data_IF_051403033448
#
_entry.id   IF_051403033448
#
_cell.length_a   1.000
_cell.length_b   1.000
_cell.length_c   1.000
_cell.angle_alpha   90.00
_cell.angle_beta   90.00
_cell.angle_gamma   90.00
#
_symmetry.space_group_name_H-M   'P 1'
#
loop_
_entity.id
_entity.type
_entity.pdbx_description
1 polymer ?
#
# COMPACT_ATOMS: atom_id res chain seq x y z
N UNK A 1 4.80 13.50 71.39
CA UNK A 1 3.58 12.32 70.54
C UNK A 1 3.51 12.74 69.51
N UNK A 2 4.14 12.29 68.51
CA UNK A 2 3.69 12.10 66.96
C UNK A 2 2.44 11.95 66.74
N UNK A 3 2.13 12.61 66.32
CA UNK A 3 0.28 12.45 65.80
C UNK A 3 0.29 11.06 64.47
N UNK A 4 -0.12 10.14 65.06
CA UNK A 4 0.43 9.71 64.02
C UNK A 4 -1.09 9.14 62.82
N UNK A 5 -1.49 10.08 62.15
CA UNK A 5 -2.63 10.74 61.17
C UNK A 5 -2.14 9.91 60.05
N UNK A 6 -3.10 9.11 59.26
CA UNK A 6 -3.22 8.83 58.13
C UNK A 6 -3.69 9.59 57.35
N UNK A 7 -2.97 9.44 55.94
CA UNK A 7 -3.53 10.11 54.86
C UNK A 7 -3.47 9.16 53.55
N UNK A 8 -4.47 9.32 52.96
CA UNK A 8 -4.81 8.31 51.61
C UNK A 8 -4.93 9.36 50.53
N UNK A 9 -4.18 9.16 49.52
CA UNK A 9 -4.59 9.56 48.10
C UNK A 9 -4.85 9.12 47.07
N UNK A 10 -5.19 9.65 46.00
CA UNK A 10 -5.74 8.87 44.82
C UNK A 10 -5.29 9.55 43.78
N UNK A 11 -4.35 9.01 42.54
CA UNK A 11 -3.44 10.39 41.76
C UNK A 11 -4.31 9.81 40.74
N UNK A 12 -5.61 10.80 40.24
CA UNK A 12 -5.98 10.47 39.17
C UNK A 12 -5.58 11.04 38.14
N UNK A 13 -4.98 10.42 37.32
CA UNK A 13 -4.26 10.04 35.42
C UNK A 13 -5.27 10.70 34.58
N UNK A 14 -6.17 11.90 34.82
CA UNK A 14 -6.71 12.25 33.42
C UNK A 14 -6.37 13.65 33.64
N UNK A 15 -6.84 14.21 32.06
CA UNK A 15 -6.50 15.40 31.92
C UNK A 15 -7.21 16.59 32.76
N UNK A 16 -8.09 16.72 33.46
CA UNK A 16 -9.18 17.28 33.55
C UNK A 16 -9.69 16.77 35.53
N UNK A 17 -8.46 16.13 36.21
CA UNK A 17 -8.99 15.95 37.00
C UNK A 17 -7.61 15.88 38.66
N UNK A 18 -7.42 16.85 39.78
CA UNK A 18 -6.56 17.46 40.50
C UNK A 18 -6.93 16.34 41.47
N UNK A 19 -5.43 15.81 41.96
CA UNK A 19 -5.42 14.64 42.98
C UNK A 19 -6.72 14.74 44.14
N UNK A 20 -7.27 14.06 44.68
CA UNK A 20 -7.89 13.66 45.55
C UNK A 20 -7.65 13.18 46.76
N UNK A 21 -7.48 13.93 48.22
CA UNK A 21 -6.71 13.21 49.37
C UNK A 21 -7.39 13.48 50.28
N UNK A 22 -7.66 12.30 51.34
CA UNK A 22 -8.40 12.40 52.60
C UNK A 22 -7.17 11.98 53.42
N UNK A 23 -7.35 13.25 54.86
CA UNK A 23 -6.86 12.58 55.59
C UNK A 23 -7.67 12.84 57.27
N UNK A 24 -6.91 12.05 57.59
CA UNK A 24 -7.30 12.15 59.28
C UNK A 24 -7.24 13.04 60.06
N UNK A 25 -8.42 13.66 60.80
CA UNK A 25 -8.92 14.65 61.58
C UNK A 25 -8.62 14.37 63.34
N UNK A 26 -9.15 15.16 63.84
CA UNK A 26 -9.34 15.23 65.68
C UNK A 26 -10.94 14.72 65.51
N UNK A 27 -11.78 14.70 64.85
CA UNK A 27 -12.77 14.17 64.84
C UNK A 27 -13.51 13.52 64.03
N UNK A 28 -12.87 13.37 62.66
CA UNK A 28 -12.81 12.11 61.33
C UNK A 28 -11.87 11.36 60.95
N UNK A 29 -12.61 10.16 61.54
CA UNK A 29 -11.35 8.84 61.50
C UNK A 29 -11.42 8.83 60.06
N UNK A 30 -10.14 8.21 59.31
CA UNK A 30 -9.58 7.91 58.34
C UNK A 30 -10.35 6.63 57.93
N UNK A 31 -10.43 5.52 58.77
CA UNK A 31 -11.86 4.51 58.41
C UNK A 31 -13.28 4.89 58.01
N UNK A 32 -13.91 5.86 58.54
CA UNK A 32 -15.24 6.48 57.86
C UNK A 32 -15.29 6.49 56.42
N UNK A 33 -13.89 6.86 56.29
CA UNK A 33 -13.85 7.78 54.51
C UNK A 33 -13.74 7.06 53.68
N UNK A 34 -13.15 5.09 54.36
CA UNK A 34 -12.82 4.29 53.53
C UNK A 34 -14.11 3.99 52.45
N UNK A 35 -15.50 4.17 52.85
CA UNK A 35 -16.26 3.72 51.39
C UNK A 35 -16.61 4.96 50.66
N UNK A 36 -16.14 6.36 50.91
CA UNK A 36 -16.12 7.21 49.94
C UNK A 36 -14.65 7.23 49.04
N UNK A 37 -13.16 6.72 49.69
CA UNK A 37 -12.31 6.22 48.87
C UNK A 37 -12.60 5.09 48.21
N UNK A 38 -13.09 4.23 48.58
CA UNK A 38 -13.75 2.75 47.60
C UNK A 38 -14.63 3.09 46.09
N UNK A 39 -15.52 3.91 46.56
CA UNK A 39 -16.02 4.30 45.49
C UNK A 39 -15.89 4.91 44.42
N UNK A 40 -14.73 5.77 44.94
CA UNK A 40 -13.53 7.15 44.04
C UNK A 40 -13.25 6.01 42.98
N UNK A 41 -12.52 4.45 43.99
CA UNK A 41 -11.51 3.94 43.15
C UNK A 41 -12.34 3.43 41.97
N UNK A 42 -13.38 2.87 42.46
CA UNK A 42 -14.55 2.28 41.57
C UNK A 42 -14.60 2.56 40.79
N UNK A 43 -15.44 3.90 40.30
CA UNK A 43 -15.58 5.00 39.34
C UNK A 43 -14.48 5.29 38.30
N UNK A 44 -13.42 5.41 38.94
CA UNK A 44 -11.96 5.79 38.39
C UNK A 44 -11.75 4.30 37.36
N UNK A 45 -11.74 3.29 38.17
CA UNK A 45 -11.42 1.72 37.24
C UNK A 45 -12.20 1.43 35.73
N UNK A 46 -13.65 1.76 36.68
CA UNK A 46 -14.59 2.01 35.09
C UNK A 46 -13.99 3.34 34.06
N UNK A 47 -13.62 3.87 34.42
CA UNK A 47 -13.43 5.27 33.23
C UNK A 47 -11.28 4.25 32.92
N UNK A 48 -11.29 4.12 33.38
CA UNK A 48 -9.95 3.75 32.86
C UNK A 48 -10.20 2.73 31.92
N UNK A 49 -10.71 1.69 32.22
CA UNK A 49 -11.64 0.56 31.40
C UNK A 49 -12.04 0.95 30.12
N UNK A 50 -12.93 2.03 30.33
CA UNK A 50 -13.57 2.49 28.75
C UNK A 50 -12.38 3.23 28.04
N UNK A 51 -11.19 4.08 28.96
CA UNK A 51 -10.22 4.84 28.06
C UNK A 51 -9.65 4.05 27.45
N UNK A 52 -9.32 2.54 28.09
CA UNK A 52 -8.31 1.51 27.26
C UNK A 52 -9.31 1.08 26.64
N UNK A 53 -10.57 0.76 26.76
CA UNK A 53 -11.57 -0.04 25.03
C UNK A 53 -11.82 1.12 24.28
N UNK A 54 -11.41 2.39 23.87
CA UNK A 54 -11.59 2.91 23.71
C UNK A 54 -10.32 3.26 22.56
N UNK A 55 -9.09 3.21 23.40
CA UNK A 55 -7.99 3.50 23.30
C UNK A 55 -7.49 1.91 21.64
N UNK A 56 -7.95 0.72 22.43
CA UNK A 56 -7.81 -0.27 21.40
C UNK A 56 -8.76 -0.11 20.42
N UNK A 57 -10.04 -0.15 20.44
CA UNK A 57 -11.18 0.24 19.37
C UNK A 57 -10.78 1.46 18.48
N UNK A 58 -9.65 2.44 18.78
CA UNK A 58 -9.23 3.62 17.70
C UNK A 58 -7.90 3.09 16.69
N UNK A 59 -7.12 2.46 17.62
CA UNK A 59 -5.93 1.24 17.03
C UNK A 59 -7.06 0.45 15.85
N UNK A 60 -7.43 -0.31 16.28
CA UNK A 60 -8.11 -1.01 15.35
C UNK A 60 -8.69 -0.83 14.26
N UNK A 61 -9.32 0.84 14.51
CA UNK A 61 -9.78 1.64 13.20
C UNK A 61 -8.89 1.55 12.71
N UNK A 62 -7.97 2.96 12.98
CA UNK A 62 -6.58 3.11 12.44
C UNK A 62 -5.87 1.85 11.51
N UNK A 63 -5.85 0.83 11.96
CA UNK A 63 -5.04 -0.39 11.88
C UNK A 63 -5.80 -1.06 10.27
N UNK A 64 -7.23 -1.17 10.24
CA UNK A 64 -8.19 -1.42 9.47
C UNK A 64 -8.23 0.03 8.12
N UNK A 65 -7.96 0.44 8.69
CA UNK A 65 -7.95 2.06 7.80
C UNK A 65 -6.93 1.63 6.74
N UNK A 66 -5.86 1.58 7.63
CA UNK A 66 -4.48 2.06 6.64
C UNK A 66 -4.01 0.59 5.80
N UNK A 67 -4.68 -0.44 6.50
CA UNK A 67 -4.90 -1.57 5.40
C UNK A 67 -5.28 -1.30 4.20
N UNK A 68 -6.49 -1.12 4.33
CA UNK A 68 -7.23 -0.73 3.26
C UNK A 68 -6.95 0.02 2.53
N UNK A 69 -6.01 1.55 3.08
CA UNK A 69 -5.28 2.42 2.15
C UNK A 69 -4.44 1.46 1.33
N UNK A 70 -3.42 0.72 2.12
CA UNK A 70 -2.45 -0.14 1.38
C UNK A 70 -3.04 -1.15 0.62
N UNK A 71 -4.16 -1.53 0.48
CA UNK A 71 -4.67 -2.67 -0.83
C UNK A 71 -5.34 -1.38 -1.34
N UNK A 72 -5.47 -0.62 -1.96
CA UNK A 72 -6.36 0.06 -2.82
C UNK A 72 -5.07 0.56 -3.36
N UNK A 73 -3.71 1.09 -2.91
CA UNK A 73 -2.54 1.42 -3.60
C UNK A 73 -1.83 0.35 -4.30
N UNK A 74 -1.96 -0.69 -3.92
CA UNK A 74 -1.46 -1.60 -4.56
C UNK A 74 -2.05 -2.41 -5.82
N UNK A 75 -3.75 -2.27 -5.53
CA UNK A 75 -4.42 -2.35 -6.60
C UNK A 75 -4.04 -1.31 -8.00
N UNK A 76 -4.04 0.04 -7.79
CA UNK A 76 -3.72 0.95 -8.11
C UNK A 76 -2.56 0.78 -9.22
N UNK A 77 -1.45 0.53 -8.43
CA UNK A 77 -0.16 0.15 -8.94
C UNK A 77 -0.40 -1.30 -9.99
N UNK A 78 -0.72 -2.43 -9.85
CA UNK A 78 -1.00 -3.65 -10.46
C UNK A 78 -1.92 -2.96 -11.56
N UNK A 79 -2.83 -2.37 -11.83
CA UNK A 79 -3.57 -1.98 -12.76
C UNK A 79 -2.77 -1.01 -13.89
N UNK A 80 -1.96 -0.12 -13.02
CA UNK A 80 -1.52 1.00 -13.71
C UNK A 80 0.33 0.00 -14.38
N UNK A 81 0.77 -0.72 -14.00
CA UNK A 81 1.83 -1.70 -14.76
C UNK A 81 0.90 -2.70 -15.64
N UNK A 82 -0.14 -3.32 -15.61
CA UNK A 82 -1.00 -3.98 -16.76
C UNK A 82 -0.95 -3.07 -17.58
N UNK A 83 -1.73 -1.55 -17.50
CA UNK A 83 -1.83 -0.55 -18.50
C UNK A 83 -0.46 -0.56 -19.11
N UNK A 84 0.38 0.01 -18.27
CA UNK A 84 1.81 -0.03 -19.06
C UNK A 84 2.50 -1.00 -20.12
N UNK A 85 2.47 -2.39 -19.71
CA UNK A 85 2.93 -3.63 -20.29
C UNK A 85 1.30 -3.83 -21.99
N UNK A 86 0.13 -3.39 -21.65
CA UNK A 86 -0.68 -3.71 -22.61
C UNK A 86 -0.62 -2.11 -23.65
N UNK A 87 -0.04 -1.16 -23.04
CA UNK A 87 0.44 -0.31 -24.55
C UNK A 87 1.81 -0.44 -24.98
N UNK A 88 2.80 -0.92 -24.23
CA UNK A 88 4.32 -1.62 -24.49
C UNK A 88 4.07 -2.81 -25.72
N UNK A 89 3.11 -3.75 -25.65
CA UNK A 89 2.60 -4.57 -26.40
C UNK A 89 2.14 -4.07 -27.83
N UNK A 90 0.70 -3.05 -27.90
CA UNK A 90 0.12 -2.62 -28.49
C UNK A 90 1.31 -1.95 -29.94
N UNK A 91 2.41 -1.28 -29.10
CA UNK A 91 3.73 -0.81 -30.26
C UNK A 91 4.10 -1.48 -30.49
N UNK A 92 4.75 -3.05 -29.78
CA UNK A 92 5.66 -4.05 -30.51
C UNK A 92 4.47 -4.63 -31.53
N UNK A 93 4.01 -4.40 -31.08
CA UNK A 93 2.92 -5.08 -32.59
C UNK A 93 2.37 -3.80 -34.00
N UNK A 94 2.13 -2.78 -33.29
CA UNK A 94 2.58 -2.22 -34.32
C UNK A 94 3.69 -1.73 -35.64
N UNK A 95 5.05 -1.82 -34.27
CA UNK A 95 6.12 -2.13 -35.24
C UNK A 95 6.49 -3.38 -35.75
N UNK A 96 5.78 -4.18 -35.45
CA UNK A 96 5.91 -5.73 -36.43
C UNK A 96 5.15 -5.37 -37.63
N UNK A 97 3.62 -5.18 -37.61
CA UNK A 97 3.04 -4.63 -38.87
C UNK A 97 3.38 -3.58 -39.58
N UNK A 98 4.30 -3.13 -38.84
CA UNK A 98 4.87 -1.99 -40.20
C UNK A 98 6.22 -2.25 -40.77
N UNK A 99 6.91 -2.92 -39.88
CA UNK A 99 8.16 -4.00 -40.44
C UNK A 99 7.68 -5.27 -41.13
N UNK A 100 6.50 -5.81 -41.24
CA UNK A 100 5.98 -6.84 -42.07
C UNK A 100 5.53 -6.02 -43.49
N UNK A 101 5.06 -5.32 -43.57
CA UNK A 101 4.43 -4.28 -44.99
C UNK A 101 5.75 -3.80 -45.55
N UNK A 102 6.79 -3.36 -44.87
CA UNK A 102 8.50 -3.01 -45.37
C UNK A 102 9.07 -3.84 -45.95
N UNK A 103 9.01 -5.28 -44.88
CA UNK A 103 9.60 -6.72 -45.77
C UNK A 103 8.75 -7.05 -47.24
N UNK A 104 7.04 -7.09 -46.87
CA UNK A 104 6.73 -7.31 -48.36
C UNK A 104 6.61 -6.48 -49.38
N UNK A 105 7.24 -5.00 -49.18
CA UNK A 105 7.63 -4.31 -50.34
C UNK A 105 9.43 -4.50 -50.30
N UNK A 106 9.84 -5.05 -49.91
CA UNK A 106 11.32 -5.55 -50.38
C UNK A 106 11.36 -6.88 -51.18
N UNK A 107 10.43 -8.05 -50.74
CA UNK A 107 10.66 -9.32 -51.10
C UNK A 107 9.64 -8.72 -52.97
N UNK A 108 8.93 -7.99 -53.12
CA UNK A 108 8.60 -7.80 -54.16
C UNK A 108 9.99 -6.95 -55.13
N UNK A 109 10.65 -6.30 -54.64
CA UNK A 109 11.82 -5.59 -55.07
C UNK A 109 12.72 -7.20 -55.05
N UNK A 110 13.24 -8.22 -54.52
CA UNK A 110 14.05 -8.97 -54.23
C UNK A 110 13.06 -10.29 -55.95
N UNK A 111 12.23 -10.35 -55.62
CA UNK A 111 11.56 -10.63 -57.16
C UNK A 111 11.74 -10.64 -58.22
N UNK A 112 11.97 -9.32 -58.34
CA UNK A 112 12.05 -8.67 -59.86
C UNK A 112 13.41 -8.60 -60.38
N UNK A 113 14.25 -9.25 -59.37
CA UNK A 113 16.39 -8.75 -59.76
C UNK A 113 16.19 -10.34 -60.42
N UNK A 114 17.05 -10.30 -61.28
CA UNK A 114 17.27 -10.98 -62.19
C UNK A 114 18.28 -12.51 -61.38
N UNK A 115 18.11 -13.88 -61.56
CA UNK A 115 18.93 -14.67 -60.70
C UNK A 115 20.40 -14.51 -60.54
N UNK A 116 20.62 -14.24 -59.52
CA UNK A 116 22.22 -13.97 -59.03
C UNK A 116 22.82 -14.23 -57.54
N UNK A 117 23.96 -14.44 -57.23
CA UNK A 117 24.29 -14.76 -55.89
C UNK A 117 23.63 -13.63 -55.03
N UNK A 118 23.73 -12.18 -55.34
CA UNK A 118 23.06 -11.12 -54.82
C UNK A 118 21.45 -11.01 -53.85
N UNK A 119 20.67 -11.72 -54.98
CA UNK A 119 19.85 -12.46 -54.90
C UNK A 119 18.94 -13.16 -53.93
N UNK A 120 20.08 -14.50 -53.83
CA UNK A 120 20.03 -15.31 -53.40
C UNK A 120 20.35 -15.26 -51.73
N UNK A 121 21.26 -13.91 -51.27
CA UNK A 121 22.25 -13.25 -50.42
C UNK A 121 20.74 -11.90 -49.53
N UNK A 122 20.44 -11.67 -50.62
CA UNK A 122 18.89 -10.75 -50.13
C UNK A 122 17.67 -11.75 -49.65
N UNK A 123 17.47 -13.25 -49.84
CA UNK A 123 16.63 -13.69 -49.98
C UNK A 123 16.48 -14.40 -48.65
N UNK A 124 18.22 -14.85 -48.08
CA UNK A 124 18.42 -15.29 -47.21
C UNK A 124 18.28 -13.75 -46.03
N UNK A 125 18.69 -12.74 -45.91
CA UNK A 125 18.91 -11.59 -45.33
C UNK A 125 16.88 -11.49 -45.11
N UNK A 126 16.19 -11.53 -45.71
CA UNK A 126 14.78 -11.51 -45.64
C UNK A 126 14.24 -12.64 -45.12
N UNK A 127 14.35 -13.63 -44.85
CA UNK A 127 14.17 -14.84 -44.09
C UNK A 127 14.59 -14.41 -42.64
N UNK A 128 15.55 -13.83 -42.56
CA UNK A 128 16.08 -13.67 -41.03
C UNK A 128 15.80 -12.50 -40.53
N UNK A 129 15.13 -11.32 -41.39
CA UNK A 129 13.96 -10.30 -40.98
C UNK A 129 13.02 -10.78 -40.76
N UNK A 130 12.32 -11.74 -41.27
CA UNK A 130 10.92 -12.28 -40.89
C UNK A 130 10.69 -12.73 -39.78
N UNK A 131 12.05 -13.70 -39.41
CA UNK A 131 12.28 -14.51 -37.89
C UNK A 131 12.53 -13.60 -36.69
N UNK A 132 13.21 -12.33 -36.78
CA UNK A 132 13.07 -11.07 -36.02
C UNK A 132 11.80 -10.43 -35.83
N UNK A 133 10.83 -10.58 -37.05
CA UNK A 133 9.89 -9.89 -36.51
C UNK A 133 8.79 -11.01 -35.93
N UNK A 134 8.58 -12.05 -36.26
CA UNK A 134 8.03 -12.23 -34.83
C UNK A 134 8.14 -13.07 -33.49
N UNK A 135 9.64 -12.72 -33.84
CA UNK A 135 10.01 -12.97 -32.05
C UNK A 135 9.72 -11.40 -31.14
N UNK A 136 9.10 -10.35 -32.32
CA UNK A 136 8.73 -9.29 -31.95
C UNK A 136 7.26 -9.22 -31.45
N UNK A 137 6.60 -9.91 -32.51
CA UNK A 137 5.12 -9.86 -32.65
C UNK A 137 4.53 -10.14 -31.20
N UNK A 138 4.06 -9.59 -30.29
CA UNK A 138 3.74 -10.21 -28.72
C UNK A 138 2.09 -10.94 -29.32
N UNK A 139 1.75 -11.36 -30.56
CA UNK A 139 0.25 -12.00 -30.93
C UNK A 139 0.79 -13.24 -31.29
N UNK A 140 2.24 -13.72 -31.58
CA UNK A 140 3.10 -14.78 -31.54
C UNK A 140 3.33 -15.58 -30.45
N UNK A 141 3.54 -15.01 -29.28
CA UNK A 141 3.20 -15.40 -27.73
C UNK A 141 2.16 -15.39 -27.34
N UNK A 142 1.91 -16.61 -26.53
CA UNK A 142 1.11 -17.19 -25.88
C UNK A 142 0.26 -16.36 -24.72
N UNK A 143 -1.02 -16.04 -24.72
CA UNK A 143 -1.93 -15.14 -24.30
C UNK A 143 -1.66 -15.79 -22.51
N UNK A 144 -0.84 -14.59 -21.53
CA UNK A 144 -0.46 -14.87 -20.54
C UNK A 144 -1.20 -13.76 -19.89
N UNK A 145 -1.22 -13.54 -18.78
CA UNK A 145 -1.50 -12.39 -18.11
C UNK A 145 -0.17 -11.98 -17.58
N UNK A 146 0.48 -11.08 -17.82
CA UNK A 146 1.83 -10.39 -17.52
C UNK A 146 2.21 -10.70 -16.16
N UNK A 147 3.27 -11.01 -15.57
CA UNK A 147 3.95 -10.90 -14.48
C UNK A 147 4.41 -9.70 -13.66
N UNK A 148 3.04 -8.90 -13.22
CA UNK A 148 3.85 -8.08 -12.39
C UNK A 148 4.65 -7.97 -11.07
N UNK A 149 5.93 -7.00 -10.99
CA UNK A 149 6.31 -7.26 -10.21
C UNK A 149 5.75 -6.17 -8.82
N UNK A 150 6.29 -7.30 -7.70
CA UNK A 150 5.53 -6.67 -6.35
C UNK A 150 6.07 -4.48 -6.18
N UNK A 151 5.10 -4.01 -5.95
CA UNK A 151 5.60 -2.50 -5.75
C UNK A 151 6.31 -2.50 -4.76
N UNK A 152 7.87 -1.56 -4.75
CA UNK A 152 8.78 -1.41 -3.83
C UNK A 152 7.56 -0.12 -2.82
N UNK A 153 8.43 0.23 -1.81
CA UNK A 153 7.96 1.46 -0.64
C UNK A 153 7.83 2.43 -1.70
N UNK A 154 8.75 2.92 -2.96
CA UNK A 154 8.51 4.29 -3.33
C UNK A 154 7.32 3.98 -4.19
N UNK A 155 7.28 3.28 -4.96
CA UNK A 155 5.92 3.08 -5.79
C UNK A 155 4.56 3.29 -5.34
N UNK A 156 4.86 2.32 -3.66
CA UNK A 156 3.73 2.05 -3.16
C UNK A 156 3.24 3.66 -2.53
N UNK A 157 4.24 4.46 -2.15
CA UNK A 157 4.09 6.40 -1.86
C UNK A 157 4.05 6.61 -2.60
N UNK A 158 4.48 6.92 -3.95
CA UNK A 158 3.29 7.54 -5.16
C UNK A 158 2.35 7.28 -5.39
N UNK A 159 1.60 5.93 -5.13
CA UNK A 159 0.60 5.94 -5.36
C UNK A 159 -0.40 5.87 -4.43
N UNK A 160 -0.31 5.75 -3.41
CA UNK A 160 -0.84 6.74 -2.06
C UNK A 160 -0.64 8.14 -2.22
N UNK A 161 0.66 8.82 -2.98
CA UNK A 161 -0.35 10.34 -3.02
C UNK A 161 -1.17 10.55 -3.81
N UNK A 162 -1.18 9.87 -4.97
CA UNK A 162 -2.20 9.73 -6.26
C UNK A 162 -3.50 9.85 -5.63
N UNK A 163 -3.53 8.67 -4.71
CA UNK A 163 -5.03 8.33 -4.23
C UNK A 163 -5.41 9.45 -3.15
N UNK A 164 -4.34 10.55 -2.74
CA UNK A 164 -4.63 11.10 -1.78
C UNK A 164 -4.79 10.95 -0.23
N UNK A 165 -3.96 9.62 0.10
CA UNK A 165 -3.85 9.19 1.12
C UNK A 165 -2.45 9.69 2.07
N UNK A 166 -1.69 10.37 1.09
CA UNK A 166 -0.61 10.79 1.72
C UNK A 166 -0.33 12.49 2.16
N UNK A 167 -1.80 12.99 1.65
CA UNK A 167 -1.51 14.50 2.52
C UNK A 167 -2.28 14.34 3.70
N UNK A 168 -1.42 14.67 4.71
CA UNK A 168 -1.58 15.22 5.97
C UNK A 168 -0.46 16.16 5.66
N UNK A 169 -0.90 18.08 6.26
CA UNK A 169 -0.28 18.91 6.54
C UNK A 169 -0.51 18.95 8.20
#
# INVERSE_FOLDING_TARGET
MPSNRLSIAVETDSRFSSKVSWTETKTISLATRLPDVIMTFDRWAVIDAEGKEAERRAAIEKQDREAREEALARDAYVQHALGERLTANLGDWELANRLRAYLAALRGRVTQMAPSDERAAAEDWLQWCEHYVDKLDPVARPIRQPKVKPPDYNDLREFRQRLGFGMWW
#
